data_IF_745533066839
#
_entry.id   IF_745533066839
#
_cell.length_a   1.000
_cell.length_b   1.000
_cell.length_c   1.000
_cell.angle_alpha   90.00
_cell.angle_beta   90.00
_cell.angle_gamma   90.00
#
_symmetry.space_group_name_H-M   'P 1'
#
loop_
_entity.id
_entity.type
_entity.pdbx_description
1 polymer ?
#
# COMPACT_ATOMS: atom_id res chain seq x y z
N UNK A 1 -14.37 -1.14 -7.12
CA UNK A 1 -14.26 -2.10 -7.12
C UNK A 1 -13.71 -3.85 -8.11
N UNK A 2 -12.21 -2.68 -8.57
CA UNK A 2 -11.35 -3.40 -9.70
C UNK A 2 -10.38 -4.41 -9.75
N UNK A 3 -9.96 -4.43 -7.85
CA UNK A 3 -8.99 -5.40 -7.97
C UNK A 3 -9.85 -6.87 -7.93
N UNK A 4 -10.35 -6.98 -7.61
CA UNK A 4 -11.43 -8.40 -6.72
C UNK A 4 -11.79 -8.91 -8.03
N UNK A 5 -12.42 -7.92 -8.54
CA UNK A 5 -13.41 -8.41 -10.48
C UNK A 5 -12.07 -8.94 -10.72
N UNK A 6 -10.78 -8.19 -11.40
CA UNK A 6 -10.50 -8.66 -12.23
C UNK A 6 -9.79 -9.91 -11.77
N UNK A 7 -9.58 -10.31 -10.60
CA UNK A 7 -9.21 -11.82 -9.68
C UNK A 7 -10.00 -12.77 -10.46
N UNK A 8 -11.11 -12.44 -10.39
CA UNK A 8 -12.53 -13.30 -10.27
C UNK A 8 -12.59 -13.88 -11.79
N UNK A 9 -12.42 -12.56 -12.77
CA UNK A 9 -12.25 -12.59 -14.15
C UNK A 9 -11.25 -13.97 -15.19
N UNK A 10 -10.38 -13.25 -14.29
CA UNK A 10 -8.46 -14.21 -14.45
C UNK A 10 -8.79 -16.13 -13.68
N UNK A 11 -10.18 -15.73 -13.33
CA UNK A 11 -10.10 -17.67 -12.46
C UNK A 11 -8.96 -17.46 -11.60
N UNK A 12 -8.38 -16.92 -10.85
CA UNK A 12 -7.49 -16.72 -9.57
C UNK A 12 -8.04 -17.05 -8.43
N UNK A 13 -7.92 -18.34 -7.58
CA UNK A 13 -8.82 -18.19 -6.47
C UNK A 13 -8.21 -17.07 -5.60
N UNK A 14 -9.16 -17.02 -4.88
CA UNK A 14 -8.96 -15.89 -3.59
C UNK A 14 -9.61 -16.58 -2.28
N UNK A 15 -8.89 -17.10 -1.83
CA UNK A 15 -8.92 -17.59 -0.07
C UNK A 15 -10.01 -16.71 0.26
N UNK A 16 -10.90 -17.27 1.65
CA UNK A 16 -11.78 -16.94 2.27
C UNK A 16 -11.14 -15.29 2.35
N UNK A 17 -9.65 -15.71 3.73
CA UNK A 17 -9.16 -14.72 4.25
C UNK A 17 -9.05 -12.99 3.34
N UNK A 18 -8.20 -13.54 1.90
CA UNK A 18 -8.05 -12.38 1.27
C UNK A 18 -9.25 -11.76 0.44
N UNK A 19 -10.30 -12.47 0.34
CA UNK A 19 -11.59 -12.03 0.28
C UNK A 19 -12.54 -10.91 1.04
N UNK A 20 -11.94 -10.81 2.52
CA UNK A 20 -12.86 -10.25 3.71
C UNK A 20 -11.72 -9.28 4.07
N UNK A 21 -10.29 -8.96 3.24
CA UNK A 21 -9.61 -8.11 3.54
C UNK A 21 -10.35 -6.72 3.40
N UNK A 22 -10.96 -6.61 2.84
CA UNK A 22 -11.19 -5.05 2.58
C UNK A 22 -11.95 -4.96 3.31
N UNK A 23 -12.75 -6.02 4.40
CA UNK A 23 -13.67 -5.27 5.19
C UNK A 23 -12.93 -5.19 6.67
N UNK A 24 -11.99 -6.01 6.81
CA UNK A 24 -11.30 -5.88 8.25
C UNK A 24 -10.80 -4.33 7.97
N UNK A 25 -9.88 -3.96 6.68
CA UNK A 25 -9.67 -2.45 6.85
C UNK A 25 -10.29 -1.63 6.60
N UNK A 26 -11.68 -1.61 6.41
CA UNK A 26 -12.46 -1.18 6.69
C UNK A 26 -12.37 -0.64 7.80
N UNK A 27 -12.74 -1.71 8.86
CA UNK A 27 -12.93 -1.66 10.15
C UNK A 27 -12.23 -1.05 10.72
N UNK A 28 -10.74 -1.33 10.34
CA UNK A 28 -9.83 -0.26 11.06
C UNK A 28 -9.77 0.92 10.81
N UNK A 29 -10.17 1.73 9.79
CA UNK A 29 -10.59 3.43 9.84
C UNK A 29 -11.45 3.73 10.26
N UNK A 30 -12.51 2.73 10.40
CA UNK A 30 -13.66 3.30 11.57
C UNK A 30 -13.57 3.48 13.12
N UNK A 31 -12.65 2.13 13.46
CA UNK A 31 -11.95 2.04 15.01
C UNK A 31 -11.31 3.33 15.18
N UNK A 32 -10.12 3.72 13.95
CA UNK A 32 -9.61 4.87 14.11
C UNK A 32 -9.84 6.00 14.38
N UNK A 33 -10.98 6.07 13.71
CA UNK A 33 -11.49 7.09 13.71
C UNK A 33 -12.51 7.29 15.12
N UNK A 34 -13.39 6.23 15.65
CA UNK A 34 -13.92 6.52 16.46
C UNK A 34 -12.82 6.69 17.74
N UNK A 35 -11.10 5.92 18.43
CA UNK A 35 -10.86 6.40 18.96
C UNK A 35 -10.02 7.91 19.06
N UNK A 36 -9.93 8.02 18.39
CA UNK A 36 -8.61 8.82 17.13
C UNK A 36 -9.27 9.90 16.60
N UNK A 37 -10.58 10.26 16.35
CA UNK A 37 -10.36 11.08 15.55
C UNK A 37 -10.00 11.14 14.15
N UNK A 38 -9.36 10.05 13.78
CA UNK A 38 -8.97 9.77 12.40
C UNK A 38 -9.91 9.98 11.64
N UNK A 39 -9.56 11.16 10.72
CA UNK A 39 -10.83 11.41 9.71
C UNK A 39 -10.04 11.29 8.10
N UNK A 40 -8.76 10.97 7.80
CA UNK A 40 -8.23 10.63 6.69
C UNK A 40 -7.34 9.16 6.69
N UNK A 41 -7.66 8.39 5.43
CA UNK A 41 -6.70 7.34 5.40
C UNK A 41 -5.92 7.42 4.34
N UNK A 42 -4.93 7.83 4.08
CA UNK A 42 -3.57 7.50 2.80
C UNK A 42 -3.03 6.12 2.44
N UNK A 43 -3.03 5.91 1.30
CA UNK A 43 -2.21 4.56 0.48
C UNK A 43 -1.52 4.92 -0.59
N UNK A 44 -0.91 3.76 -1.25
CA UNK A 44 -0.35 3.31 -2.32
C UNK A 44 -1.98 3.45 -3.38
N UNK A 45 -1.61 3.71 -4.77
CA UNK A 45 -2.72 3.63 -5.53
C UNK A 45 -3.67 2.72 -5.76
N UNK A 46 -3.06 1.41 -5.43
CA UNK A 46 -3.86 0.25 -5.10
C UNK A 46 -4.60 -0.13 -4.26
N UNK A 47 -4.65 0.97 -3.01
CA UNK A 47 -5.19 1.06 -1.95
C UNK A 47 -6.90 1.46 -2.06
N UNK A 48 -6.56 2.59 -3.37
CA UNK A 48 -7.92 3.43 -3.30
C UNK A 48 -9.40 2.35 -3.07
N UNK A 49 -9.42 0.85 -3.66
CA UNK A 49 -10.74 0.07 -3.43
C UNK A 49 -11.02 -0.03 -1.68
N UNK A 50 -9.83 -0.30 -0.79
CA UNK A 50 -10.10 -0.30 0.43
C UNK A 50 -10.34 0.55 1.14
N UNK A 51 -9.93 1.91 0.99
CA UNK A 51 -9.67 3.16 1.40
C UNK A 51 -11.69 3.63 1.52
N UNK A 52 -12.06 3.51 -0.05
CA UNK A 52 -13.30 3.69 0.19
C UNK A 52 -14.14 2.87 0.71
N UNK A 53 -14.03 1.62 0.67
CA UNK A 53 -14.98 0.86 1.58
C UNK A 53 -14.75 0.98 2.79
N UNK A 54 -13.66 1.74 3.79
CA UNK A 54 -13.72 2.51 5.35
C UNK A 54 -14.41 3.68 5.33
N UNK A 55 -14.41 4.19 4.20
CA UNK A 55 -15.59 5.52 3.94
C UNK A 55 -16.99 5.12 4.24
N UNK A 56 -17.43 4.28 3.65
CA UNK A 56 -18.64 3.94 3.46
C UNK A 56 -19.22 3.31 4.61
N UNK A 57 -18.24 2.31 5.45
CA UNK A 57 -18.47 1.67 6.35
C UNK A 57 -18.92 2.66 7.42
N UNK A 58 -17.54 3.55 7.83
CA UNK A 58 -17.91 4.70 9.08
C UNK A 58 -18.74 5.22 8.87
N UNK A 59 -19.04 5.92 7.50
CA UNK A 59 -20.36 6.45 7.53
C UNK A 59 -21.77 5.88 7.56
N UNK A 60 -21.45 4.50 7.53
CA UNK A 60 -22.77 3.82 7.30
C UNK A 60 -22.98 3.81 8.98
N UNK A 61 -21.87 3.47 9.91
CA UNK A 61 -21.91 3.05 11.24
C UNK A 61 -22.28 4.19 12.27
N UNK A 62 -21.21 5.69 12.08
CA UNK A 62 -21.27 6.65 13.27
C UNK A 62 -21.51 7.75 11.95
N UNK A 63 -21.81 7.56 10.36
CA UNK A 63 -22.66 9.11 10.08
C UNK A 63 -21.09 10.17 9.66
N UNK A 64 -19.81 9.49 10.08
CA UNK A 64 -18.52 10.43 10.05
C UNK A 64 -18.44 10.74 8.84
N UNK A 65 -17.63 11.78 8.63
CA UNK A 65 -16.86 12.51 7.38
C UNK A 65 -15.91 12.07 7.18
N UNK A 66 -15.47 10.64 6.20
CA UNK A 66 -14.15 10.18 6.16
C UNK A 66 -13.58 10.66 4.89
N UNK A 67 -12.62 10.85 4.84
CA UNK A 67 -11.37 10.97 3.51
C UNK A 67 -10.58 10.03 3.20
N UNK A 68 -10.30 9.97 1.93
CA UNK A 68 -9.34 9.11 1.57
C UNK A 68 -8.29 9.77 0.54
N UNK A 69 -6.75 9.72 0.75
CA UNK A 69 -5.80 10.07 -0.27
C UNK A 69 -5.12 9.09 -0.73
N UNK A 70 -4.70 8.84 -2.04
CA UNK A 70 -3.81 7.88 -2.94
C UNK A 70 -3.10 8.75 -3.35
N UNK A 71 -1.62 7.75 -3.31
CA UNK A 71 -0.28 8.83 -4.03
C UNK A 71 -0.29 7.83 -5.59
N UNK A 72 0.24 8.01 -6.37
CA UNK A 72 0.64 7.83 -7.65
C UNK A 72 1.81 6.58 -7.17
N UNK A 73 2.07 5.52 -8.41
CA UNK A 73 3.10 4.47 -8.36
C UNK A 73 4.22 5.32 -8.70
N UNK A 74 5.11 5.20 -7.69
CA UNK A 74 6.37 6.01 -7.52
C UNK A 74 7.06 5.36 -9.11
N UNK A 75 7.96 5.80 -10.11
CA UNK A 75 8.36 5.56 -10.92
C UNK A 75 9.24 6.29 -11.50
N UNK A 76 10.21 5.65 -11.97
CA UNK A 76 11.75 6.64 -12.50
C UNK A 76 10.84 7.19 -14.31
N UNK A 77 11.82 8.21 -14.39
CA UNK A 77 11.42 8.84 -15.78
C UNK A 77 11.82 8.12 -16.99
N UNK A 78 12.15 6.51 -16.80
CA UNK A 78 12.40 5.73 -17.42
C UNK A 78 11.46 5.12 -17.84
N UNK A 79 10.20 5.12 -16.84
CA UNK A 79 9.08 3.98 -16.38
C UNK A 79 8.99 2.93 -15.60
N UNK A 80 10.29 2.75 -15.06
CA UNK A 80 9.89 1.69 -14.46
C UNK A 80 9.85 1.98 -13.01
N UNK A 81 9.19 0.86 -12.14
CA UNK A 81 8.95 1.12 -10.82
C UNK A 81 10.20 1.03 -9.86
N UNK A 82 9.53 2.50 -9.10
CA UNK A 82 10.51 2.94 -8.41
C UNK A 82 11.52 1.70 -6.97
N UNK A 83 11.99 1.74 -6.94
CA UNK A 83 13.02 0.21 -5.55
C UNK A 83 12.88 -1.00 -6.26
N UNK A 84 12.66 -1.61 -7.22
CA UNK A 84 12.85 -2.80 -8.43
C UNK A 84 13.96 -2.47 -8.81
N UNK A 85 15.56 -3.10 -8.16
CA UNK A 85 16.40 -2.77 -9.10
C UNK A 85 16.60 -4.19 -10.24
N UNK A 86 17.13 -4.38 -11.04
CA UNK A 86 17.47 -5.45 -11.68
C UNK A 86 17.78 -6.96 -10.63
N UNK A 87 18.40 -6.99 -9.53
CA UNK A 87 18.76 -7.71 -8.73
C UNK A 87 17.74 -7.69 -7.63
N UNK A 88 16.67 -7.24 -7.60
CA UNK A 88 15.40 -7.31 -6.55
C UNK A 88 15.16 -6.07 -5.60
N UNK A 89 14.42 -6.36 -4.57
CA UNK A 89 13.78 -5.04 -3.99
C UNK A 89 14.55 -4.48 -2.91
N UNK A 90 15.15 -3.16 -2.72
CA UNK A 90 15.57 -2.71 -2.30
C UNK A 90 15.53 -2.02 -0.53
N UNK A 91 15.59 -3.16 0.21
CA UNK A 91 15.38 -3.00 1.76
C UNK A 91 15.81 -1.80 2.99
N UNK A 92 14.73 -1.60 3.47
CA UNK A 92 14.65 -0.53 4.70
C UNK A 92 15.95 -0.84 6.00
N UNK A 93 15.85 -2.56 6.32
CA UNK A 93 16.34 -3.46 7.07
C UNK A 93 18.14 -3.22 6.81
N UNK A 94 18.86 -3.31 7.33
CA UNK A 94 20.53 -3.56 7.47
C UNK A 94 20.57 -4.26 8.63
N UNK A 95 21.40 -6.08 8.35
CA UNK A 95 21.31 -6.54 8.96
C UNK A 95 22.71 -7.12 8.80
N UNK A 96 23.86 -6.88 9.55
CA UNK A 96 25.31 -7.14 9.38
C UNK A 96 25.87 -8.73 8.93
N UNK A 97 26.04 -9.16 7.97
CA UNK A 97 26.00 -10.21 7.43
C UNK A 97 25.26 -11.09 6.89
N UNK A 98 23.97 -10.66 7.04
CA UNK A 98 22.69 -11.13 5.98
C UNK A 98 23.01 -9.90 4.59
N UNK A 99 22.59 -10.71 3.56
CA UNK A 99 22.54 -10.48 2.37
C UNK A 99 20.89 -10.57 1.83
N UNK A 100 20.00 -11.41 1.89
CA UNK A 100 18.68 -11.52 2.15
C UNK A 100 17.79 -10.74 2.82
N UNK A 101 17.18 -9.75 2.39
CA UNK A 101 15.66 -8.73 3.00
C UNK A 101 16.87 -7.73 3.72
N UNK A 102 18.11 -7.48 3.33
CA UNK A 102 18.93 -6.42 3.90
C UNK A 102 19.59 -5.87 2.94
N UNK A 103 20.00 -4.46 2.96
CA UNK A 103 20.60 -3.42 2.02
C UNK A 103 21.31 -3.16 3.19
N UNK A 104 22.09 -2.49 2.88
CA UNK A 104 23.75 -1.93 3.75
C UNK A 104 23.16 -0.22 3.30
N UNK A 105 23.37 0.62 4.63
CA UNK A 105 22.90 2.01 4.52
C UNK A 105 23.34 3.06 3.39
N UNK A 106 24.87 2.25 3.05
CA UNK A 106 25.88 3.15 1.86
C UNK A 106 24.79 2.80 0.85
N UNK A 107 24.95 1.76 0.27
CA UNK A 107 24.28 0.98 -1.13
C UNK A 107 22.82 1.56 -1.02
N UNK A 108 22.15 1.89 0.35
CA UNK A 108 20.56 2.27 -0.03
C UNK A 108 20.61 3.89 -0.46
N UNK A 109 21.46 4.94 0.29
CA UNK A 109 21.73 6.12 -0.28
C UNK A 109 22.49 6.18 -1.81
N UNK A 110 23.38 5.64 -2.66
CA UNK A 110 24.27 5.52 -3.30
C UNK A 110 22.44 5.16 -4.79
N UNK A 111 22.09 4.02 -4.15
CA UNK A 111 21.06 3.50 -5.37
C UNK A 111 19.64 5.16 -5.58
N UNK A 112 19.89 5.90 -4.56
CA UNK A 112 18.59 6.89 -4.22
C UNK A 112 19.47 8.02 -4.99
N UNK A 113 20.63 8.23 -4.77
CA UNK A 113 21.13 9.58 -5.96
C UNK A 113 21.30 9.04 -7.38
N UNK A 114 21.23 7.83 -7.69
CA UNK A 114 21.41 7.17 -9.17
C UNK A 114 19.97 7.31 -9.38
N UNK A 115 18.82 7.31 -8.73
CA UNK A 115 17.52 7.38 -8.89
C UNK A 115 16.92 8.94 -9.38
N UNK A 116 17.58 10.03 -8.64
CA UNK A 116 17.60 11.06 -8.35
C UNK A 116 18.22 11.92 -10.00
N UNK A 117 19.42 11.34 -10.40
CA UNK A 117 19.86 11.81 -11.15
C UNK A 117 19.39 11.26 -13.10
N UNK A 118 18.56 10.59 -12.98
CA UNK A 118 17.71 9.48 -13.85
C UNK A 118 16.44 10.64 -14.37
#
# INVERSE_FOLDING_TARGET
>A
MTSVKLRLEREQPLSFLEFNYMVMQGYDFYELNKRYDCILQMGGSDQWGNIVCGIDLGRRLSGASLFGLTTPLLTTSSGQKMGKTENGAIWLNYEKGKKDFSTHPRDFLELLERQDRE
#
